data_IF_639745554174
#
_entry.id   IF_639745554174
#
_cell.length_a   1.000
_cell.length_b   1.000
_cell.length_c   1.000
_cell.angle_alpha   90.00
_cell.angle_beta   90.00
_cell.angle_gamma   90.00
#
_symmetry.space_group_name_H-M   'P 1'
#
loop_
_entity.id
_entity.type
_entity.pdbx_description
1 polymer ?
#
# COMPACT_ATOMS: atom_id res chain seq x y z
N UNK A 1 15.87 -17.29 19.48
CA UNK A 1 15.33 -18.59 18.78
C UNK A 1 14.94 -18.04 17.31
N UNK A 2 15.70 -18.35 16.24
CA UNK A 2 14.92 -17.63 14.68
C UNK A 2 13.90 -19.35 14.80
N UNK A 3 12.82 -19.15 14.52
CA UNK A 3 11.78 -20.38 13.64
C UNK A 3 12.62 -21.01 12.68
N UNK A 4 13.68 -21.84 12.80
CA UNK A 4 14.41 -22.78 11.90
C UNK A 4 12.67 -23.77 11.40
N UNK A 5 12.50 -23.84 10.17
CA UNK A 5 11.56 -25.01 9.63
C UNK A 5 12.15 -26.91 10.17
N UNK A 6 13.14 -26.68 10.71
CA UNK A 6 14.10 -27.90 10.87
C UNK A 6 14.53 -28.38 9.38
N UNK A 7 13.46 -29.42 9.21
CA UNK A 7 13.83 -30.26 8.27
C UNK A 7 13.49 -29.86 6.88
N UNK A 8 12.90 -28.62 6.87
CA UNK A 8 12.46 -27.70 5.61
C UNK A 8 13.28 -25.90 5.66
N UNK A 9 14.47 -26.19 6.00
CA UNK A 9 15.20 -24.86 6.23
C UNK A 9 15.13 -24.27 4.45
N UNK A 10 14.96 -24.93 3.40
CA UNK A 10 14.49 -24.94 2.06
C UNK A 10 13.35 -23.95 1.91
N UNK A 11 12.30 -24.11 2.82
CA UNK A 11 10.92 -23.83 2.52
C UNK A 11 10.84 -22.77 3.26
N UNK A 12 9.72 -21.68 3.13
CA UNK A 12 8.81 -20.31 3.44
C UNK A 12 7.83 -21.08 4.53
N UNK A 13 6.64 -20.09 4.89
CA UNK A 13 5.73 -20.22 5.69
C UNK A 13 4.85 -19.13 5.89
N UNK A 14 3.78 -18.98 5.92
CA UNK A 14 2.75 -18.25 6.25
C UNK A 14 2.22 -18.23 7.54
N UNK A 15 2.22 -16.97 8.60
CA UNK A 15 2.06 -16.96 9.91
C UNK A 15 0.71 -16.80 10.08
N UNK A 16 -0.29 -17.03 10.55
CA UNK A 16 -1.60 -16.71 11.20
C UNK A 16 -1.28 -15.47 11.61
N UNK A 17 -1.88 -14.02 11.10
CA UNK A 17 -1.76 -12.42 11.64
C UNK A 17 -3.29 -12.52 11.54
N UNK A 18 -3.95 -11.81 10.38
CA UNK A 18 -5.73 -11.29 10.80
C UNK A 18 -6.11 -11.94 9.89
N UNK A 19 -6.90 -13.31 10.14
CA UNK A 19 -7.69 -13.94 9.66
C UNK A 19 -8.69 -13.59 8.70
N UNK A 20 -9.86 -14.02 7.79
CA UNK A 20 -10.92 -12.96 6.72
C UNK A 20 -12.13 -13.51 7.85
N UNK A 21 -12.26 -14.34 8.39
CA UNK A 21 -13.44 -14.73 9.28
C UNK A 21 -14.01 -13.59 10.13
N UNK A 22 -15.12 -13.20 10.74
CA UNK A 22 -15.70 -12.23 11.81
C UNK A 22 -14.93 -12.54 13.11
N UNK A 23 -14.86 -13.54 13.40
CA UNK A 23 -14.42 -14.35 14.77
C UNK A 23 -12.61 -13.95 14.85
N UNK A 24 -12.23 -13.28 13.97
CA UNK A 24 -10.47 -13.01 13.87
C UNK A 24 -10.93 -11.83 15.06
N UNK A 25 -11.61 -10.68 15.04
CA UNK A 25 -11.45 -10.00 15.96
C UNK A 25 -11.60 -10.59 17.27
N UNK A 26 -12.01 -11.07 17.82
CA UNK A 26 -12.72 -11.99 19.23
C UNK A 26 -11.13 -11.80 19.85
N UNK A 27 -9.52 -12.25 19.41
CA UNK A 27 -8.50 -12.23 19.82
C UNK A 27 -7.72 -11.22 19.04
N UNK A 28 -7.36 -11.74 17.82
CA UNK A 28 -6.24 -11.06 16.92
C UNK A 28 -6.64 -9.22 17.26
N UNK A 29 -7.77 -8.30 17.22
CA UNK A 29 -8.21 -6.99 17.44
C UNK A 29 -7.46 -6.76 18.74
N UNK A 30 -7.54 -7.63 20.04
CA UNK A 30 -7.46 -6.83 21.48
C UNK A 30 -5.66 -6.45 21.22
N UNK A 31 -6.20 -4.99 21.91
CA UNK A 31 -4.82 -4.38 22.70
C UNK A 31 -4.43 -4.76 23.32
N UNK A 32 -2.50 -4.46 22.97
CA UNK A 32 -1.53 -4.81 23.88
C UNK A 32 -1.31 -3.93 25.10
N UNK A 33 -0.44 -4.15 26.09
CA UNK A 33 -0.45 -3.01 26.98
C UNK A 33 0.38 -1.74 26.88
N UNK A 34 0.76 -2.02 25.10
CA UNK A 34 2.27 -1.17 24.45
C UNK A 34 0.82 -0.52 23.37
N UNK A 35 -0.39 -0.97 23.45
CA UNK A 35 -1.17 0.10 22.22
C UNK A 35 -1.87 -0.83 20.61
N UNK A 36 0.10 -1.69 20.70
CA UNK A 36 -0.55 -2.46 19.87
C UNK A 36 -1.54 -3.30 19.69
N UNK A 37 -2.18 -3.89 18.59
CA UNK A 37 -2.99 -5.47 18.53
C UNK A 37 -2.21 -6.53 18.43
N UNK A 38 -2.69 -7.88 19.07
CA UNK A 38 -2.36 -8.84 18.51
C UNK A 38 -1.62 -9.64 17.19
N UNK A 39 -2.35 -9.01 16.32
CA UNK A 39 -2.07 -9.20 14.68
C UNK A 39 -0.49 -8.02 14.28
N UNK A 40 -1.26 -6.87 14.97
CA UNK A 40 0.28 -6.34 14.69
C UNK A 40 1.59 -7.33 15.48
N UNK A 41 1.51 -7.38 16.64
CA UNK A 41 2.38 -7.89 17.25
C UNK A 41 2.70 -9.05 16.39
N UNK A 42 2.13 -10.04 16.08
CA UNK A 42 2.59 -11.45 15.29
C UNK A 42 2.93 -10.76 13.78
N UNK A 43 2.69 -9.63 13.55
CA UNK A 43 3.20 -9.35 12.43
C UNK A 43 4.83 -9.21 12.13
N UNK A 44 4.81 -7.81 13.16
CA UNK A 44 6.24 -7.56 13.97
C UNK A 44 7.25 -8.70 14.10
N UNK A 45 6.83 -9.84 15.02
CA UNK A 45 7.57 -10.68 15.46
C UNK A 45 7.61 -11.53 14.08
N UNK A 46 7.27 -12.27 13.44
CA UNK A 46 7.50 -13.02 11.75
C UNK A 46 8.71 -11.93 10.97
N UNK A 47 8.32 -10.98 10.57
CA UNK A 47 9.64 -9.90 10.58
C UNK A 47 11.17 -9.75 11.30
N UNK A 48 11.06 -9.60 12.52
CA UNK A 48 11.76 -10.23 13.55
C UNK A 48 12.85 -11.56 13.30
N UNK A 49 11.84 -12.69 13.50
CA UNK A 49 12.29 -13.87 13.61
C UNK A 49 12.59 -14.33 11.48
N UNK A 50 12.16 -13.11 10.33
CA UNK A 50 13.00 -13.42 9.48
C UNK A 50 14.28 -12.79 9.41
N UNK A 51 14.41 -12.02 9.98
CA UNK A 51 15.63 -11.27 10.01
C UNK A 51 16.93 -11.95 10.24
N UNK A 52 16.47 -12.51 11.90
CA UNK A 52 17.15 -13.30 12.51
C UNK A 52 18.08 -14.74 11.98
N UNK A 53 16.99 -15.22 11.35
CA UNK A 53 17.05 -16.39 10.42
C UNK A 53 18.08 -16.28 9.20
N UNK A 54 17.94 -14.79 8.31
CA UNK A 54 19.05 -14.19 7.81
C UNK A 54 20.14 -14.10 8.03
N UNK A 55 20.59 -13.40 9.25
CA UNK A 55 22.13 -12.76 10.05
C UNK A 55 22.39 -14.23 10.42
N UNK A 56 21.68 -15.83 10.89
CA UNK A 56 22.40 -17.25 11.31
C UNK A 56 23.15 -17.76 9.83
N UNK A 57 22.79 -16.94 8.86
CA UNK A 57 23.02 -17.93 7.60
C UNK A 57 24.06 -16.75 6.63
N UNK A 58 24.97 -16.44 7.34
CA UNK A 58 26.31 -15.94 6.29
C UNK A 58 27.68 -16.42 7.11
N UNK A 59 27.81 -17.94 7.65
CA UNK A 59 28.87 -18.94 7.47
C UNK A 59 28.50 -19.79 6.19
N UNK A 60 29.33 -19.24 5.16
CA UNK A 60 29.91 -20.08 3.65
C UNK A 60 29.03 -20.36 2.57
N UNK A 61 28.15 -19.33 2.09
CA UNK A 61 27.39 -20.00 0.81
C UNK A 61 27.04 -18.04 0.09
N UNK A 62 27.99 -18.11 -1.19
CA UNK A 62 27.15 -17.39 -2.18
C UNK A 62 26.26 -17.64 -3.05
N UNK A 63 25.07 -17.30 -2.22
CA UNK A 63 23.77 -17.67 -3.21
C UNK A 63 23.32 -16.61 -2.87
N UNK A 64 22.55 -15.18 -4.43
CA UNK A 64 22.09 -14.42 -4.49
C UNK A 64 20.87 -14.13 -3.69
N UNK A 65 19.86 -13.44 -2.98
CA UNK A 65 18.93 -13.62 -2.37
C UNK A 65 18.32 -14.75 -1.68
N UNK A 66 18.28 -14.82 -0.34
CA UNK A 66 17.68 -15.56 0.51
C UNK A 66 16.15 -15.17 1.10
N UNK A 67 15.25 -15.73 0.14
CA UNK A 67 13.74 -14.99 -0.07
C UNK A 67 13.18 -15.17 1.98
N UNK A 68 12.44 -14.11 2.09
CA UNK A 68 11.91 -13.66 3.63
C UNK A 68 11.11 -14.95 3.91
N UNK A 69 11.77 -16.09 4.97
CA UNK A 69 11.23 -17.78 4.96
C UNK A 69 9.88 -17.42 5.34
N UNK A 70 8.80 -16.19 5.83
CA UNK A 70 8.18 -16.08 6.76
C UNK A 70 7.47 -15.12 5.94
N UNK A 71 6.39 -15.72 5.55
CA UNK A 71 4.77 -14.55 5.16
C UNK A 71 3.76 -14.50 5.98
N UNK A 72 2.97 -13.60 5.96
CA UNK A 72 1.30 -13.13 6.91
C UNK A 72 0.36 -13.87 5.83
N UNK A 73 -0.69 -14.33 6.64
CA UNK A 73 -2.14 -14.20 6.70
C UNK A 73 -2.81 -13.34 6.93
N UNK A 74 -3.52 -12.49 6.09
CA UNK A 74 -3.73 -11.09 6.33
C UNK A 74 -4.89 -11.38 5.85
N UNK A 75 -6.62 -11.05 5.86
CA UNK A 75 -7.89 -11.54 5.39
C UNK A 75 -7.96 -10.24 4.22
N UNK A 76 -8.38 -10.51 3.44
CA UNK A 76 -8.98 -9.28 2.36
C UNK A 76 -10.00 -8.82 2.61
N UNK A 77 -10.83 -9.39 3.46
CA UNK A 77 -12.11 -8.47 3.82
C UNK A 77 -11.71 -7.51 4.76
N UNK A 78 -10.74 -6.86 4.97
CA UNK A 78 -10.23 -5.93 5.92
C UNK A 78 -8.91 -5.33 5.67
N UNK A 79 -9.06 -4.49 4.51
CA UNK A 79 -7.89 -3.49 4.39
C UNK A 79 -7.23 -2.51 5.41
N UNK A 80 -7.57 -2.12 5.86
CA UNK A 80 -7.18 -1.21 7.42
C UNK A 80 -6.14 -2.30 8.25
N UNK A 81 -6.84 -3.78 8.56
CA UNK A 81 -5.64 -5.07 8.61
C UNK A 81 -4.78 -4.94 7.72
N UNK A 82 -4.90 -5.08 6.52
CA UNK A 82 -3.87 -5.55 5.58
C UNK A 82 -2.65 -3.73 5.69
N UNK A 83 -3.09 -2.78 5.76
CA UNK A 83 -2.41 -1.48 6.18
C UNK A 83 -1.70 -1.65 7.27
N UNK A 84 -1.94 -2.12 8.86
CA UNK A 84 -1.71 -2.05 9.66
C UNK A 84 -0.29 -3.22 9.57
N UNK A 85 -0.89 -4.17 8.91
CA UNK A 85 0.07 -5.86 9.02
C UNK A 85 1.26 -5.34 8.28
N UNK A 86 1.11 -4.60 7.20
CA UNK A 86 2.14 -3.83 6.02
C UNK A 86 3.09 -3.25 6.70
N UNK A 87 2.69 -1.99 7.56
CA UNK A 87 3.35 -1.19 8.46
C UNK A 87 4.25 -1.98 9.92
N UNK A 88 3.76 -3.30 10.33
CA UNK A 88 4.11 -3.83 11.17
C UNK A 88 5.09 -4.87 10.40
N UNK A 89 4.93 -5.71 9.40
CA UNK A 89 5.84 -6.42 8.77
C UNK A 89 6.62 -6.31 6.95
N UNK A 90 7.77 -4.96 7.32
CA UNK A 90 7.56 -4.38 6.24
C UNK A 90 7.45 -4.75 4.78
N UNK A 91 8.42 -5.95 4.66
CA UNK A 91 8.85 -6.34 3.75
C UNK A 91 8.07 -7.78 3.15
N UNK A 92 7.11 -8.15 4.41
CA UNK A 92 6.56 -10.14 4.32
C UNK A 92 5.90 -10.26 3.05
N UNK A 93 6.03 -11.52 2.79
CA UNK A 93 4.76 -11.99 1.52
C UNK A 93 3.38 -11.94 1.92
N UNK A 94 2.60 -11.46 2.19
CA UNK A 94 1.48 -11.28 2.30
C UNK A 94 0.10 -12.11 1.66
N UNK A 95 -0.24 -13.38 2.10
CA UNK A 95 -1.48 -13.86 1.74
C UNK A 95 -2.62 -13.58 1.73
N UNK A 96 -3.42 -13.54 1.12
CA UNK A 96 -4.77 -12.25 1.33
C UNK A 96 -6.05 -12.84 0.96
N UNK A 97 -6.04 -14.14 1.51
CA UNK A 97 -7.88 -14.59 1.40
C UNK A 97 -9.01 -14.04 1.29
N UNK A 98 -10.02 -13.89 0.95
CA UNK A 98 -11.47 -13.54 1.03
C UNK A 98 -12.08 -12.74 0.07
N UNK A 99 -11.44 -12.77 -1.23
CA UNK A 99 -11.52 -11.98 -2.40
C UNK A 99 -12.54 -12.79 -3.07
N UNK A 100 -14.10 -12.06 -3.21
CA UNK A 100 -15.03 -12.63 -3.82
C UNK A 100 -15.95 -13.51 -2.78
N UNK A 101 -15.72 -14.75 -2.94
CA UNK A 101 -16.60 -15.93 -1.76
C UNK A 101 -17.50 -15.06 -0.57
N UNK A 102 -16.13 -14.32 -0.07
CA UNK A 102 -16.47 -14.13 1.82
C UNK A 102 -16.67 -12.39 1.73
N UNK A 103 -16.60 -11.56 0.27
CA UNK A 103 -16.74 -10.22 0.24
C UNK A 103 -15.61 -8.93 0.03
N UNK A 104 -14.31 -10.03 0.27
CA UNK A 104 -13.26 -8.88 0.06
C UNK A 104 -13.31 -8.33 -1.54
N UNK A 105 -13.05 -6.61 -1.13
CA UNK A 105 -12.49 -6.22 -1.97
C UNK A 105 -11.47 -6.09 -2.65
N UNK A 106 -11.49 -6.26 -4.03
CA UNK A 106 -10.10 -7.15 -4.62
C UNK A 106 -8.89 -5.53 -4.94
N UNK A 107 -9.40 -4.43 -5.08
CA UNK A 107 -8.78 -3.01 -5.50
C UNK A 107 -7.89 -2.94 -4.05
N UNK A 108 -9.38 -2.38 -2.78
CA UNK A 108 -8.89 -1.90 -1.77
C UNK A 108 -7.88 -2.85 -1.18
N UNK A 109 -8.27 -3.83 -1.19
CA UNK A 109 -6.84 -5.47 -0.54
C UNK A 109 -5.68 -4.85 -1.57
N UNK A 110 -5.66 -5.08 -2.56
CA UNK A 110 -4.22 -4.58 -3.27
C UNK A 110 -4.15 -3.56 -2.68
N UNK A 111 -4.32 -2.17 -2.78
CA UNK A 111 -3.95 -0.64 -2.36
C UNK A 111 -3.30 -0.87 -0.68
N UNK A 112 -3.94 -1.42 0.11
CA UNK A 112 -3.65 -1.75 1.38
C UNK A 112 -2.59 -2.39 1.71
N UNK A 113 -2.15 -3.90 0.70
CA UNK A 113 -1.65 -4.73 1.15
C UNK A 113 -0.03 -5.13 0.20
N UNK A 114 -0.18 -4.39 -1.30
CA UNK A 114 1.21 -4.50 -2.02
C UNK A 114 1.94 -3.44 -1.45
N UNK A 115 3.06 -4.04 -1.67
CA UNK A 115 4.51 -2.96 -1.22
C UNK A 115 4.76 -2.18 -2.11
N UNK A 116 5.70 -0.92 -2.06
CA UNK A 116 5.88 0.27 -2.60
C UNK A 116 6.17 0.40 -4.20
N UNK A 117 6.92 -1.28 -4.26
CA UNK A 117 6.82 -1.24 -5.81
C UNK A 117 5.88 -2.69 -6.18
N UNK A 118 4.76 -2.52 -6.12
CA UNK A 118 3.67 -3.22 -6.38
C UNK A 118 3.82 -4.60 -6.06
N UNK A 119 5.10 -5.37 -5.45
CA UNK A 119 4.67 -7.01 -4.87
C UNK A 119 4.36 -7.15 -3.25
N UNK A 120 4.76 -8.54 -3.14
CA UNK A 120 4.62 -8.69 -2.16
C UNK A 120 3.03 -9.47 -1.56
N UNK A 121 1.92 -9.38 -2.21
CA UNK A 121 0.48 -9.64 -2.39
C UNK A 121 0.30 -10.48 -2.96
N UNK A 122 -0.16 -12.49 -2.45
CA UNK A 122 -1.04 -12.62 -3.03
C UNK A 122 -2.41 -12.98 -3.12
N UNK A 123 -3.36 -12.94 -3.88
CA UNK A 123 -4.37 -13.52 -3.53
C UNK A 123 -4.67 -14.13 -3.95
N UNK A 124 -5.39 -15.32 -3.30
CA UNK A 124 -5.63 -16.74 -3.39
C UNK A 124 -7.26 -16.31 -3.96
N UNK A 125 -7.78 -17.01 -4.90
CA UNK A 125 -8.87 -17.01 -5.54
C UNK A 125 -9.51 -18.49 -5.94
N UNK A 126 -9.96 -18.91 -4.78
CA UNK A 126 -10.40 -20.26 -5.63
C UNK A 126 -12.07 -20.95 -5.96
N UNK A 127 -12.85 -20.70 -4.84
CA UNK A 127 -14.32 -20.89 -5.22
C UNK A 127 -14.71 -19.79 -6.69
N UNK A 128 -14.17 -18.79 -6.53
CA UNK A 128 -14.74 -17.74 -7.67
C UNK A 128 -14.06 -17.84 -8.85
N UNK A 129 -13.28 -18.74 -8.97
CA UNK A 129 -12.74 -19.22 -10.28
C UNK A 129 -13.40 -20.65 -10.76
N UNK A 130 -13.58 -21.52 -9.73
CA UNK A 130 -13.36 -22.69 -9.89
C UNK A 130 -14.77 -22.99 -9.99
N UNK A 131 -15.85 -21.99 -9.59
CA UNK A 131 -17.23 -22.50 -10.34
C UNK A 131 -18.13 -21.22 -11.02
N UNK A 132 -16.56 -20.75 -11.88
CA UNK A 132 -17.08 -19.81 -12.82
C UNK A 132 -17.40 -20.64 -14.06
N UNK A 133 -18.11 -20.10 -15.30
CA UNK A 133 -18.74 -21.12 -16.87
C UNK A 133 -17.43 -21.11 -17.40
N UNK A 134 -16.67 -20.06 -17.62
CA UNK A 134 -15.20 -19.83 -17.88
C UNK A 134 -14.28 -19.57 -16.96
N UNK A 135 -13.59 -20.66 -16.55
CA UNK A 135 -12.45 -20.42 -16.00
C UNK A 135 -11.11 -19.45 -16.02
N UNK A 136 -10.82 -19.77 -17.43
CA UNK A 136 -9.84 -18.79 -18.46
C UNK A 136 -10.02 -17.35 -18.42
N UNK A 137 -11.32 -16.96 -18.91
CA UNK A 137 -11.86 -16.15 -18.82
C UNK A 137 -11.82 -14.96 -17.51
N UNK A 138 -12.42 -15.57 -16.42
CA UNK A 138 -12.29 -15.56 -14.98
C UNK A 138 -11.06 -14.90 -14.41
N UNK A 139 -10.31 -15.74 -14.46
CA UNK A 139 -8.72 -15.80 -14.10
C UNK A 139 -8.03 -14.64 -15.44
N UNK A 140 -8.36 -14.61 -15.78
CA UNK A 140 -7.78 -13.28 -16.41
C UNK A 140 -8.24 -11.96 -16.02
N UNK A 141 -9.90 -11.74 -16.05
CA UNK A 141 -9.87 -11.03 -15.50
C UNK A 141 -9.60 -10.22 -13.83
N UNK A 142 -9.43 -11.62 -13.27
CA UNK A 142 -9.23 -11.12 -11.53
C UNK A 142 -7.49 -10.45 -12.17
N UNK A 143 -6.75 -11.31 -12.51
CA UNK A 143 -4.98 -11.18 -12.94
C UNK A 143 -5.35 -9.29 -13.83
N UNK A 144 -5.73 -9.48 -14.65
CA UNK A 144 -6.07 -8.01 -15.54
C UNK A 144 -6.02 -6.86 -14.20
N UNK A 145 -7.14 -7.07 -13.15
CA UNK A 145 -7.83 -6.56 -12.08
C UNK A 145 -6.72 -5.97 -10.98
N UNK A 146 -5.70 -6.98 -10.75
CA UNK A 146 -4.50 -6.99 -9.81
C UNK A 146 -3.73 -5.84 -10.60
N UNK A 147 -3.79 -6.29 -12.12
CA UNK A 147 -2.11 -5.62 -12.52
C UNK A 147 -2.41 -3.97 -12.56
N UNK A 148 -3.79 -3.61 -12.53
CA UNK A 148 -4.26 -2.38 -12.49
C UNK A 148 -4.48 -2.09 -11.36
N UNK A 149 -4.52 -2.62 -10.05
CA UNK A 149 -4.26 -2.03 -8.78
C UNK A 149 -2.82 -1.60 -8.37
N UNK A 150 -1.83 -2.91 -9.23
CA UNK A 150 -0.50 -2.79 -8.85
C UNK A 150 -0.04 -1.63 -9.63
N UNK A 151 -0.21 -1.30 -10.89
CA UNK A 151 0.22 -0.02 -11.66
C UNK A 151 -0.38 1.20 -11.13
N UNK A 152 -1.48 1.39 -10.15
CA UNK A 152 -2.06 2.08 -9.65
C UNK A 152 -1.07 3.12 -8.73
N UNK A 153 -0.46 1.45 -7.64
CA UNK A 153 0.38 1.57 -6.54
C UNK A 153 1.79 2.46 -6.79
N UNK A 154 1.95 1.39 -7.63
CA UNK A 154 3.74 1.61 -8.57
C UNK A 154 3.40 3.32 -8.66
N UNK A 155 2.52 3.86 -9.72
CA UNK A 155 2.64 5.06 -9.98
C UNK A 155 2.32 5.86 -8.33
N UNK A 156 1.64 5.51 -8.02
CA UNK A 156 1.56 6.37 -6.51
C UNK A 156 2.58 6.92 -5.83
N UNK A 157 3.32 5.72 -5.62
CA UNK A 157 4.36 5.87 -4.25
C UNK A 157 6.00 6.58 -5.65
N UNK A 158 5.83 6.34 -6.79
CA UNK A 158 6.61 6.95 -8.07
C UNK A 158 6.52 8.78 -7.39
N UNK A 159 5.50 9.49 -7.30
CA UNK A 159 4.93 10.74 -6.88
C UNK A 159 5.41 10.38 -4.86
N UNK A 160 5.91 9.95 -4.96
CA UNK A 160 5.47 10.06 -2.97
C UNK A 160 7.25 9.71 -2.71
N UNK A 161 8.27 9.44 -2.96
CA UNK A 161 9.37 8.83 -2.54
C UNK A 161 10.25 9.57 -2.79
N UNK A 162 10.03 11.04 -3.13
CA UNK A 162 10.80 11.75 -2.77
C UNK A 162 10.88 12.72 -1.13
N UNK A 163 11.05 11.93 -0.38
CA UNK A 163 11.22 12.06 0.67
C UNK A 163 11.64 11.12 1.57
N UNK A 164 12.76 10.82 2.07
CA UNK A 164 13.43 10.23 3.65
C UNK A 164 15.03 10.71 3.44
N UNK A 165 15.74 10.80 4.67
CA UNK A 165 16.78 11.19 5.16
C UNK A 165 18.24 10.69 4.70
N UNK A 166 19.35 11.11 3.94
CA UNK A 166 20.27 12.12 4.64
C UNK A 166 20.73 12.90 3.47
N UNK A 167 19.99 13.08 2.39
CA UNK A 167 20.04 13.75 1.42
C UNK A 167 18.73 15.19 1.66
N UNK A 168 19.20 15.96 1.93
CA UNK A 168 17.89 17.36 1.56
C UNK A 168 16.37 16.91 0.91
N UNK A 169 15.43 16.65 1.63
CA UNK A 169 14.56 15.51 1.03
C UNK A 169 14.00 16.85 -0.27
N UNK A 170 13.70 16.05 -2.01
CA UNK A 170 12.75 17.25 -2.70
C UNK A 170 11.19 16.51 -2.58
N UNK A 171 10.98 16.66 -1.66
CA UNK A 171 9.81 16.77 -1.05
C UNK A 171 8.72 17.70 -0.99
N UNK A 172 7.55 17.47 -1.41
CA UNK A 172 6.59 18.86 -1.36
C UNK A 172 7.26 20.15 -1.25
N UNK A 173 8.17 21.09 -1.63
CA UNK A 173 8.48 22.51 -1.11
C UNK A 173 7.57 23.22 -0.87
N UNK A 174 7.79 24.17 0.67
CA UNK A 174 7.22 24.73 1.54
C UNK A 174 5.66 25.35 0.73
N UNK A 175 6.41 26.01 -0.40
CA UNK A 175 5.10 26.63 -1.21
C UNK A 175 4.68 26.58 -1.88
N UNK A 176 4.36 25.06 -2.47
CA UNK A 176 3.64 24.06 -3.09
C UNK A 176 2.99 23.47 -2.25
N UNK A 177 3.50 23.24 -0.99
CA UNK A 177 1.91 22.94 0.30
C UNK A 177 1.16 24.04 0.24
N UNK A 178 1.58 25.34 0.65
CA UNK A 178 0.85 26.37 0.79
C UNK A 178 -0.15 26.60 -0.49
N UNK A 179 -0.08 26.24 -1.39
CA UNK A 179 -0.84 26.68 -2.62
C UNK A 179 -1.69 25.06 -2.74
N UNK A 180 -2.04 24.03 -2.11
CA UNK A 180 -2.34 23.14 -2.54
C UNK A 180 -3.29 23.67 -0.70
N UNK A 181 -3.05 23.72 0.11
CA UNK A 181 -4.31 24.70 0.95
C UNK A 181 -4.77 25.51 0.96
N UNK A 182 -4.34 26.64 0.29
CA UNK A 182 -5.05 27.30 -0.71
C UNK A 182 -6.06 27.15 -1.45
N UNK A 183 -5.79 26.26 -2.13
CA UNK A 183 -6.33 26.01 -3.23
C UNK A 183 -7.59 24.82 -2.91
N UNK A 184 -7.27 24.52 -2.15
CA UNK A 184 -8.89 23.68 -1.08
C UNK A 184 -9.42 24.27 -0.22
N UNK A 185 -8.94 25.60 0.12
CA UNK A 185 -9.67 26.71 1.07
C UNK A 185 -10.71 27.38 -0.01
N UNK A 186 -10.00 28.04 -0.81
CA UNK A 186 -10.80 28.14 -2.26
C UNK A 186 -11.88 27.66 -2.57
N UNK A 187 -11.73 26.08 -2.66
CA UNK A 187 -12.63 25.17 -2.99
C UNK A 187 -12.04 25.20 -4.79
N UNK A 188 -11.26 25.43 -5.19
CA UNK A 188 -10.27 25.48 -6.50
C UNK A 188 -10.14 24.00 -6.64
N UNK A 189 -9.79 23.13 -6.07
CA UNK A 189 -9.31 21.46 -5.83
C UNK A 189 -10.13 21.42 -5.31
N UNK A 190 -11.13 20.08 -5.49
CA UNK A 190 -12.63 19.22 -4.75
C UNK A 190 -12.14 17.84 -4.98
N UNK A 191 -12.47 17.35 -3.65
CA UNK A 191 -12.08 15.43 -3.98
C UNK A 191 -13.57 15.20 -4.07
N UNK A 192 -13.84 13.93 -4.91
CA UNK A 192 -14.97 13.45 -4.89
C UNK A 192 -15.19 12.39 -6.30
N UNK A 193 -16.13 12.40 -6.81
CA UNK A 193 -16.58 11.50 -8.05
C UNK A 193 -16.76 12.71 -9.04
N UNK A 194 -15.87 13.12 -10.07
CA UNK A 194 -16.47 13.88 -11.33
C UNK A 194 -16.10 13.50 -12.70
N UNK A 195 -17.31 13.77 -13.70
CA UNK A 195 -17.19 13.24 -15.12
C UNK A 195 -16.31 14.09 -15.60
N UNK A 196 -15.14 14.48 -16.49
CA UNK A 196 -14.30 15.31 -17.14
C UNK A 196 -14.87 15.27 -18.78
N UNK A 197 -14.64 16.40 -19.15
CA UNK A 197 -15.42 16.48 -20.26
C UNK A 197 -14.80 15.09 -21.99
N UNK A 198 -13.64 14.54 -21.13
CA UNK A 198 -13.53 13.23 -21.68
C UNK A 198 -14.55 11.78 -21.55
N UNK A 199 -15.23 12.10 -20.84
CA UNK A 199 -16.14 11.07 -20.14
C UNK A 199 -15.66 10.14 -19.30
N UNK A 200 -14.09 10.42 -18.77
CA UNK A 200 -13.34 9.71 -17.83
C UNK A 200 -13.69 10.56 -16.41
N UNK A 201 -14.06 9.23 -15.05
CA UNK A 201 -14.39 9.81 -13.85
C UNK A 201 -12.58 9.61 -13.20
N UNK A 202 -13.03 10.96 -12.37
CA UNK A 202 -11.38 11.32 -12.24
C UNK A 202 -12.06 11.55 -10.09
N UNK A 203 -11.04 11.42 -9.36
CA UNK A 203 -11.22 11.10 -7.75
C UNK A 203 -11.22 12.82 -7.82
N UNK A 204 -10.56 14.05 -8.36
CA UNK A 204 -10.86 15.35 -8.12
C UNK A 204 -10.58 15.79 -9.17
N UNK A 205 -11.24 17.21 -9.12
CA UNK A 205 -11.67 18.53 -9.54
C UNK A 205 -10.98 19.61 -9.90
N UNK A 206 -10.28 20.33 -10.75
CA UNK A 206 -9.83 21.87 -10.15
C UNK A 206 -10.16 22.72 -11.04
N UNK A 207 -10.62 23.80 -10.40
CA UNK A 207 -11.32 25.07 -11.63
C UNK A 207 -10.56 26.22 -10.90
N UNK A 208 -9.36 26.56 -11.83
CA UNK A 208 -9.05 27.36 -11.87
C UNK A 208 -9.69 28.82 -11.80
N UNK A 209 -10.95 28.91 -12.50
CA UNK A 209 -11.40 29.88 -12.36
C UNK A 209 -11.96 30.59 -11.16
N UNK A 210 -12.12 29.82 -10.04
CA UNK A 210 -12.07 29.78 -8.66
C UNK A 210 -11.34 31.15 -7.85
N UNK A 211 -9.60 30.98 -8.69
CA UNK A 211 -9.26 32.21 -8.40
C UNK A 211 -9.40 34.02 -8.66
N UNK A 212 -10.81 34.10 -8.43
CA UNK A 212 -11.60 35.30 -8.90
C UNK A 212 -11.44 36.50 -8.03
N UNK A 213 -10.89 36.61 -7.15
CA UNK A 213 -10.25 37.73 -5.83
C UNK A 213 -9.18 37.87 -6.19
N UNK A 214 -8.91 40.01 -6.31
CA UNK A 214 -7.35 40.28 -6.01
C UNK A 214 -6.64 39.74 -4.76
N UNK A 215 -7.36 39.03 -3.79
CA UNK A 215 -6.80 38.37 -2.92
C UNK A 215 -6.02 37.23 -3.06
N UNK A 216 -6.79 36.47 -3.68
CA UNK A 216 -6.54 35.36 -4.30
C UNK A 216 -5.34 34.59 -5.33
N UNK A 217 -5.45 36.05 -6.23
CA UNK A 217 -4.69 36.11 -7.31
C UNK A 217 -3.27 36.58 -6.90
N UNK A 218 -3.27 37.54 -6.10
CA UNK A 218 -2.06 37.62 -4.84
C UNK A 218 -1.13 36.47 -4.60
N UNK A 219 -2.32 35.60 -3.79
CA UNK A 219 -1.16 34.47 -3.39
C UNK A 219 -0.99 33.26 -4.57
N UNK A 220 -1.53 33.49 -5.56
CA UNK A 220 -1.39 32.22 -6.72
C UNK A 220 -0.39 32.99 -7.31
N UNK A 221 -0.42 34.30 -8.15
CA UNK A 221 1.10 35.21 -8.05
C UNK A 221 2.22 34.98 -7.17
N UNK A 222 2.53 34.53 -5.74
CA UNK A 222 3.24 34.24 -4.89
C UNK A 222 3.74 32.51 -5.03
N UNK A 223 2.59 31.81 -5.55
CA UNK A 223 3.25 30.37 -5.51
C UNK A 223 3.57 30.36 -7.05
N UNK A 224 3.24 31.23 -8.23
CA UNK A 224 4.26 30.78 -9.68
C UNK A 224 5.06 31.39 -9.27
N UNK A 225 5.92 32.66 -8.97
CA UNK A 225 6.58 33.13 -8.70
C UNK A 225 8.07 32.25 -7.62
N UNK A 226 7.45 31.81 -6.23
CA UNK A 226 8.17 30.65 -5.77
C UNK A 226 8.39 29.40 -6.41
N UNK A 227 7.80 29.15 -7.31
CA UNK A 227 7.77 28.00 -8.21
C UNK A 227 9.12 28.29 -9.25
N UNK A 228 8.99 29.11 -10.12
CA UNK A 228 10.15 29.93 -11.16
C UNK A 228 11.03 29.53 -10.03
N UNK A 229 11.13 30.52 -9.03
CA UNK A 229 12.80 30.98 -8.17
C UNK A 229 13.08 29.77 -8.02
N UNK A 230 12.61 28.39 -7.92
CA UNK A 230 12.77 27.00 -7.37
C UNK A 230 13.26 26.30 -8.12
N UNK A 231 12.92 26.54 -9.65
CA UNK A 231 13.26 26.12 -11.12
C UNK A 231 14.50 26.43 -11.10
N UNK A 232 15.53 24.90 -11.63
CA UNK A 232 16.71 25.08 -11.66
C UNK A 232 17.13 25.65 -13.34
N UNK A 233 16.16 26.03 -14.13
CA UNK A 233 16.26 26.16 -15.42
C UNK A 233 15.76 28.08 -15.74
N UNK A 234 16.12 28.56 -15.31
CA UNK A 234 16.48 30.45 -15.94
C UNK A 234 17.50 30.92 -16.55
#
# INVERSE_FOLDING_TARGET
LAPKTGKYADRGAFVLCKTSNPGSNDLLALKLADGATVFETIAGLADSWSRKAAEEDDSSSSSTLSPPLLGLVVGATDPSALTAARAAGTSAWILAPGVGAQGGDLDAACRAGLNADGTGLLVPVSRGISRAGDRAAESKKIRDAINDAREAVIKSKSYSSACDADAEPTGVAPYQKEFLEFSLAEGVLKFGSFVLKSGRTSPYFFNAGLFSSGAALHKLGKAYAAAIMASAEL
#
